data_IF_424066764849
#
_entry.id   IF_424066764849
#
_cell.length_a   1.000
_cell.length_b   1.000
_cell.length_c   1.000
_cell.angle_alpha   90.00
_cell.angle_beta   90.00
_cell.angle_gamma   90.00
#
_symmetry.space_group_name_H-M   'P 1'
#
loop_
_entity.id
_entity.type
_entity.pdbx_description
1 polymer ?
#
# COMPACT_ATOMS: atom_id res chain seq x y z
N UNK A 1 -7.68 19.12 -1.52
CA UNK A 1 -7.44 18.32 -0.19
C UNK A 1 -6.81 16.97 -0.60
N UNK A 2 -5.77 16.59 0.00
CA UNK A 2 -5.17 15.17 -0.04
C UNK A 2 -6.14 14.53 0.11
N UNK A 3 -5.92 13.42 -0.28
CA UNK A 3 -6.43 11.93 -0.07
C UNK A 3 -5.38 10.75 0.11
N UNK A 4 -5.44 9.85 1.44
CA UNK A 4 -4.38 9.38 1.09
C UNK A 4 -4.31 8.39 2.79
N UNK A 5 -4.07 7.84 3.38
CA UNK A 5 -3.69 6.61 4.67
C UNK A 5 -3.40 8.04 5.19
N UNK A 6 -2.71 9.25 5.28
CA UNK A 6 -2.16 9.99 6.41
C UNK A 6 -0.75 9.66 7.17
N UNK A 7 -0.50 8.46 7.08
CA UNK A 7 0.60 8.33 7.04
C UNK A 7 1.73 7.42 6.33
N UNK A 8 2.73 7.10 6.77
CA UNK A 8 3.64 6.14 5.80
C UNK A 8 3.69 5.07 6.38
N UNK A 9 3.75 3.76 4.83
CA UNK A 9 3.39 2.60 5.38
C UNK A 9 5.55 2.01 4.62
N UNK A 10 5.78 1.72 5.61
CA UNK A 10 6.99 0.93 5.44
C UNK A 10 7.02 -0.24 4.07
N UNK A 11 8.30 0.08 3.23
CA UNK A 11 8.65 -0.67 2.24
C UNK A 11 8.40 -1.98 2.38
N UNK A 12 8.65 -2.85 3.58
CA UNK A 12 9.36 -3.82 3.70
C UNK A 12 7.89 -4.50 4.19
N UNK A 13 6.91 -3.79 4.65
CA UNK A 13 5.50 -4.38 4.98
C UNK A 13 4.46 -4.49 4.01
N UNK A 14 4.53 -3.36 3.00
CA UNK A 14 4.14 -3.30 1.85
C UNK A 14 4.25 -4.54 1.46
N UNK A 15 5.64 -5.61 0.88
CA UNK A 15 6.15 -6.51 0.35
C UNK A 15 5.63 -7.69 1.36
N UNK A 16 5.32 -7.62 2.43
CA UNK A 16 5.05 -8.77 3.10
C UNK A 16 3.51 -8.70 2.70
N UNK A 17 2.32 -7.25 2.75
CA UNK A 17 1.48 -7.78 2.30
C UNK A 17 1.16 -8.25 1.05
N UNK A 18 1.55 -8.46 -0.31
CA UNK A 18 1.74 -8.67 -1.08
C UNK A 18 2.11 -10.24 -0.87
N UNK A 19 3.52 -10.43 -0.27
CA UNK A 19 3.42 -12.03 -0.47
C UNK A 19 2.57 -12.67 0.56
N UNK A 20 2.18 -12.18 1.71
CA UNK A 20 0.57 -12.76 2.49
C UNK A 20 -0.51 -13.20 1.19
N UNK A 21 -0.83 -11.84 0.71
CA UNK A 21 -1.83 -12.27 -0.60
C UNK A 21 -1.77 -13.25 -1.57
N UNK A 22 -0.73 -13.32 -1.53
CA UNK A 22 -0.21 -14.09 -3.19
C UNK A 22 0.26 -15.86 -1.84
N UNK A 23 0.14 -16.20 -1.42
CA UNK A 23 0.46 -17.06 -0.57
C UNK A 23 2.22 -17.49 -0.80
N UNK A 24 2.75 -16.59 -1.35
CA UNK A 24 4.52 -16.78 -1.63
C UNK A 24 5.46 -16.09 -2.01
N UNK A 25 6.37 -16.23 -1.24
CA UNK A 25 7.35 -15.02 -0.70
C UNK A 25 8.07 -14.72 -1.97
N UNK A 26 8.64 -13.45 -1.98
CA UNK A 26 9.16 -13.11 -2.96
C UNK A 26 11.03 -13.10 -3.18
N UNK A 27 11.37 -13.43 -4.10
CA UNK A 27 12.68 -13.16 -4.35
C UNK A 27 13.18 -11.87 -4.12
N UNK A 28 13.86 -11.28 -3.28
CA UNK A 28 13.67 -9.83 -2.88
C UNK A 28 15.38 -9.62 -3.33
N UNK A 29 16.00 -8.46 -4.44
CA UNK A 29 17.22 -7.89 -4.58
C UNK A 29 17.01 -6.71 -4.13
N UNK A 30 17.92 -6.40 -3.42
CA UNK A 30 18.32 -5.07 -2.62
C UNK A 30 19.45 -4.50 -3.62
N UNK A 31 19.01 -2.90 -3.15
CA UNK A 31 19.39 -2.27 -4.03
C UNK A 31 19.27 -0.83 -3.38
N UNK A 32 20.62 -0.44 -3.73
CA UNK A 32 20.97 1.14 -3.54
C UNK A 32 18.99 1.95 -3.53
N UNK A 33 19.45 2.97 -2.99
CA UNK A 33 18.87 4.01 -3.01
C UNK A 33 19.03 4.83 -5.01
N UNK A 34 17.15 4.94 -5.18
CA UNK A 34 17.56 5.58 -6.66
C UNK A 34 17.75 6.45 -6.76
N UNK A 35 18.30 7.34 -7.86
CA UNK A 35 18.10 9.14 -7.60
C UNK A 35 16.69 9.21 -7.77
N UNK A 36 16.08 10.67 -7.00
CA UNK A 36 14.69 10.69 -6.96
C UNK A 36 13.84 9.93 -5.79
N UNK A 37 14.58 8.77 -5.21
CA UNK A 37 13.70 8.37 -4.12
C UNK A 37 13.89 9.20 -2.66
N UNK A 38 12.61 8.93 -2.20
CA UNK A 38 12.22 9.88 -1.32
C UNK A 38 12.47 9.18 -0.49
N UNK A 39 13.23 9.42 0.97
CA UNK A 39 12.75 8.68 2.58
C UNK A 39 11.71 8.15 2.86
N UNK A 40 11.10 9.33 2.92
CA UNK A 40 9.56 8.96 3.44
C UNK A 40 8.66 10.40 2.86
N UNK A 41 7.75 9.97 1.90
CA UNK A 41 5.90 10.65 1.99
C UNK A 41 5.01 10.17 2.37
N UNK A 42 4.17 11.20 2.50
CA UNK A 42 2.92 10.95 2.81
C UNK A 42 1.69 12.09 2.27
N UNK A 43 0.81 11.12 2.16
CA UNK A 43 -0.53 12.72 2.02
C UNK A 43 -0.77 13.01 3.47
N UNK A 44 -0.47 14.65 3.62
CA UNK A 44 -0.97 15.40 4.56
C UNK A 44 -3.02 15.66 4.56
N UNK A 45 -3.20 14.76 5.08
CA UNK A 45 -4.97 14.81 5.25
C UNK A 45 -5.90 15.39 5.92
N UNK A 46 -5.24 16.24 7.01
CA UNK A 46 -5.71 17.01 8.37
C UNK A 46 -6.93 18.09 7.70
N UNK A 47 -6.43 18.41 6.04
CA UNK A 47 -7.69 19.49 5.98
C UNK A 47 -8.95 18.67 5.55
N UNK A 48 -8.73 17.22 4.78
CA UNK A 48 -10.04 16.45 4.71
C UNK A 48 -10.88 16.07 5.69
N UNK A 49 -9.96 15.33 6.65
CA UNK A 49 -10.55 15.06 8.16
C UNK A 49 -11.56 16.29 8.84
N UNK A 50 -10.97 17.33 8.97
CA UNK A 50 -11.81 18.51 9.47
C UNK A 50 -12.84 18.68 8.95
N UNK A 51 -12.94 18.24 7.23
CA UNK A 51 -14.34 19.04 6.73
C UNK A 51 -15.07 18.27 6.02
N UNK A 52 -14.62 17.02 6.04
CA UNK A 52 -15.86 15.90 6.00
C UNK A 52 -15.38 14.71 6.82
N UNK A 53 -14.62 14.47 7.84
CA UNK A 53 -14.46 13.59 8.88
C UNK A 53 -14.23 12.16 8.04
N UNK A 54 -13.20 12.60 7.13
CA UNK A 54 -12.50 11.41 6.73
C UNK A 54 -11.70 10.66 6.92
N UNK A 55 -11.88 9.64 7.49
CA UNK A 55 -10.97 8.28 8.13
C UNK A 55 -10.53 7.25 6.76
N UNK A 56 -8.88 6.87 5.88
CA UNK A 56 -8.92 6.02 5.56
C UNK A 56 -9.26 4.59 6.72
N UNK A 57 -10.16 3.44 6.13
CA UNK A 57 -10.47 2.60 6.84
C UNK A 57 -9.75 1.14 6.30
N UNK A 58 -9.20 1.47 5.23
CA UNK A 58 -8.62 0.11 4.85
C UNK A 58 -7.21 0.13 4.96
N UNK A 59 -6.81 -1.00 5.66
CA UNK A 59 -4.77 -0.90 6.20
C UNK A 59 -4.64 -1.79 5.09
N UNK A 60 -2.89 -1.75 4.70
CA UNK A 60 -2.44 -1.90 3.37
C UNK A 60 -2.34 -3.71 3.32
N UNK A 61 -2.70 -4.42 4.27
CA UNK A 61 -2.99 -6.09 4.87
C UNK A 61 -4.47 -6.30 3.77
N UNK A 62 -5.50 -5.55 4.20
CA UNK A 62 -6.80 -5.85 3.80
C UNK A 62 -6.79 -5.47 2.30
N UNK A 63 -6.25 -3.85 1.97
CA UNK A 63 -6.21 -3.34 0.86
C UNK A 63 -5.61 -4.35 -0.35
N UNK A 64 -4.57 -4.78 -0.02
CA UNK A 64 -3.52 -5.66 -0.58
C UNK A 64 -4.19 -7.38 -0.89
N UNK A 65 -5.06 -7.55 0.15
CA UNK A 65 -6.05 -9.02 -0.23
C UNK A 65 -7.03 -8.92 -1.13
N UNK A 66 -7.72 -7.54 -1.62
CA UNK A 66 -8.77 -7.56 -2.21
C UNK A 66 -7.80 -7.06 -3.60
N UNK A 67 -6.88 -6.38 -3.50
CA UNK A 67 -6.18 -6.56 -5.02
C UNK A 67 -5.87 -7.66 -5.79
N UNK A 68 -5.77 -8.85 -4.86
CA UNK A 68 -4.68 -9.65 -5.34
C UNK A 68 -6.41 -10.64 -5.32
N UNK A 69 -6.95 -10.67 -5.14
CA UNK A 69 -8.20 -11.34 -5.23
C UNK A 69 -9.28 -10.68 -6.82
N UNK A 70 -9.21 -9.33 -6.45
CA UNK A 70 -9.61 -8.91 -7.79
C UNK A 70 -8.99 -9.36 -9.35
N UNK A 71 -7.61 -9.06 -9.04
CA UNK A 71 -6.10 -9.18 -10.22
C UNK A 71 -6.67 -10.42 -10.30
N UNK A 72 -6.56 -11.95 -9.34
CA UNK A 72 -6.91 -13.02 -9.94
C UNK A 72 -8.12 -13.71 -10.74
N UNK A 73 -9.48 -13.24 -10.50
CA UNK A 73 -10.12 -13.00 -10.69
C UNK A 73 -10.50 -12.24 -11.87
N UNK A 74 -9.78 -11.36 -12.38
CA UNK A 74 -10.20 -10.70 -13.87
C UNK A 74 -9.14 -11.16 -14.45
N UNK A 75 -7.81 -12.04 -14.08
CA UNK A 75 -7.19 -12.40 -15.02
C UNK A 75 -7.44 -14.11 -15.31
N UNK A 76 -8.43 -14.33 -14.19
CA UNK A 76 -8.55 -16.03 -14.50
C UNK A 76 -7.40 -16.68 -14.22
N UNK A 77 -6.91 -16.32 -12.91
CA UNK A 77 -6.00 -16.85 -12.42
C UNK A 77 -6.43 -17.84 -11.48
N UNK A 78 -5.65 -18.94 -10.88
CA UNK A 78 -6.13 -19.90 -10.14
C UNK A 78 -5.77 -19.34 -8.50
#
# INVERSE_FOLDING_TARGET
>A
YNIGLGYPVNLMDFIRAIESACGKTADIRYQEMQPGDVLKTHADISALQRKCDYHPKTDIQTGMKHFVEWYKTYYHLP
#
